data_IF_783857589419
#
_entry.id   IF_783857589419
#
_cell.length_a   1.000
_cell.length_b   1.000
_cell.length_c   1.000
_cell.angle_alpha   90.00
_cell.angle_beta   90.00
_cell.angle_gamma   90.00
#
_symmetry.space_group_name_H-M   'P 1'
#
loop_
_entity.id
_entity.type
_entity.pdbx_description
1 polymer ?
#
# COMPACT_ATOMS: atom_id res chain seq x y z
N UNK A 1 -9.85 -6.38 -27.15
CA UNK A 1 -8.49 -6.25 -26.96
C UNK A 1 -8.13 -4.41 -26.15
N UNK A 2 -9.12 -3.92 -26.87
CA UNK A 2 -8.99 -2.54 -26.32
C UNK A 2 -8.56 -2.55 -24.29
N UNK A 3 -9.04 -3.21 -23.77
CA UNK A 3 -9.39 -3.18 -22.46
C UNK A 3 -6.94 -3.72 -21.79
N UNK A 4 -7.10 -4.64 -22.80
CA UNK A 4 -5.67 -5.30 -22.42
C UNK A 4 -4.76 -3.84 -22.88
N UNK A 5 -4.63 -3.31 -23.79
CA UNK A 5 -4.25 -2.13 -24.22
C UNK A 5 -3.66 -0.90 -23.17
N UNK A 6 -5.19 -0.71 -22.81
CA UNK A 6 -5.04 0.20 -21.54
C UNK A 6 -4.44 -0.32 -20.44
N UNK A 7 -4.32 -1.64 -19.89
CA UNK A 7 -3.53 -2.20 -18.71
C UNK A 7 -2.29 -2.25 -19.41
N UNK A 8 -1.73 -2.19 -20.28
CA UNK A 8 -0.56 -2.28 -20.91
C UNK A 8 -0.12 -1.04 -20.99
N UNK A 9 -0.51 -0.19 -21.23
CA UNK A 9 -0.31 1.29 -21.30
C UNK A 9 -0.17 1.80 -20.17
N UNK A 10 -0.64 1.52 -19.00
CA UNK A 10 -0.73 2.06 -17.23
C UNK A 10 0.94 1.46 -16.81
N UNK A 11 0.67 0.40 -17.17
CA UNK A 11 1.72 -0.24 -16.35
C UNK A 11 2.85 0.30 -17.10
N UNK A 12 3.00 0.21 -18.37
CA UNK A 12 3.65 0.88 -19.34
C UNK A 12 4.77 2.65 -18.49
N UNK A 13 3.66 3.74 -18.28
CA UNK A 13 3.26 4.81 -17.90
C UNK A 13 3.88 4.12 -16.31
N UNK A 14 3.51 3.00 -15.61
CA UNK A 14 3.90 3.27 -14.05
C UNK A 14 5.24 2.81 -14.02
N UNK A 15 6.04 2.11 -15.01
CA UNK A 15 7.21 1.47 -15.15
C UNK A 15 8.03 2.34 -15.49
N UNK A 16 8.04 3.19 -16.27
CA UNK A 16 8.32 4.71 -16.92
C UNK A 16 8.43 5.41 -15.87
N UNK A 17 7.81 5.95 -14.85
CA UNK A 17 7.71 6.85 -14.17
C UNK A 17 8.62 6.22 -12.52
N UNK A 18 8.36 4.84 -12.79
CA UNK A 18 9.11 4.32 -11.63
C UNK A 18 10.98 4.67 -12.09
N UNK A 19 11.25 4.43 -13.46
CA UNK A 19 12.48 4.23 -13.89
C UNK A 19 13.29 5.62 -14.04
N UNK A 20 12.73 6.65 -14.11
CA UNK A 20 12.65 8.44 -14.08
C UNK A 20 12.91 8.40 -12.94
N UNK A 21 11.95 8.36 -11.20
CA UNK A 21 12.37 8.62 -10.63
C UNK A 21 13.60 8.29 -10.01
N UNK A 22 14.06 6.73 -10.34
CA UNK A 22 15.58 6.47 -9.76
C UNK A 22 16.61 7.64 -10.44
N UNK A 23 16.28 8.50 -11.41
CA UNK A 23 17.20 9.75 -11.70
C UNK A 23 17.66 10.72 -10.48
N UNK A 24 16.36 10.90 -10.11
CA UNK A 24 16.35 11.58 -8.75
C UNK A 24 16.40 11.29 -7.15
N UNK A 25 16.99 10.19 -7.09
CA UNK A 25 17.22 9.41 -6.01
C UNK A 25 19.17 9.88 -5.36
N UNK A 26 19.14 10.19 -4.32
CA UNK A 26 20.68 10.83 -3.61
C UNK A 26 21.31 9.15 -3.39
N UNK A 27 21.27 8.31 -3.30
CA UNK A 27 22.42 7.27 -2.97
C UNK A 27 21.70 7.07 -1.18
N UNK A 28 21.03 7.93 -0.93
CA UNK A 28 20.64 7.06 0.74
C UNK A 28 19.90 6.66 1.39
N UNK A 29 19.93 5.97 2.00
CA UNK A 29 18.77 5.62 3.19
C UNK A 29 17.66 6.03 3.37
N UNK A 30 18.04 7.36 3.40
CA UNK A 30 16.73 8.10 3.90
C UNK A 30 16.15 8.79 2.78
N UNK A 31 16.94 8.51 2.25
CA UNK A 31 16.18 9.10 0.65
C UNK A 31 15.56 7.92 0.34
N UNK A 32 15.93 6.56 0.01
CA UNK A 32 14.66 6.10 -0.09
C UNK A 32 13.67 5.49 0.56
N UNK A 33 14.01 5.50 2.06
CA UNK A 33 12.97 5.47 2.56
C UNK A 33 11.78 5.82 3.25
N UNK A 34 12.46 7.26 3.65
CA UNK A 34 11.16 8.63 3.99
C UNK A 34 11.54 9.83 2.85
N UNK A 35 12.43 9.58 2.01
CA UNK A 35 12.41 10.45 0.74
C UNK A 35 12.52 11.92 1.18
N UNK A 36 14.00 11.83 2.09
CA UNK A 36 14.44 12.66 3.03
C UNK A 36 13.57 14.04 3.98
N UNK A 37 11.94 13.58 3.94
CA UNK A 37 10.91 14.56 4.54
C UNK A 37 10.95 15.64 3.53
N UNK A 38 11.14 15.46 2.22
CA UNK A 38 10.66 16.48 1.19
C UNK A 38 9.47 16.54 0.64
N UNK A 39 8.61 15.46 1.12
CA UNK A 39 7.45 14.79 0.46
C UNK A 39 6.52 16.29 1.46
N UNK A 40 6.14 17.28 0.20
CA UNK A 40 4.60 18.11 1.09
C UNK A 40 3.47 17.08 1.56
N UNK A 41 2.62 17.90 2.40
CA UNK A 41 1.64 17.38 2.65
C UNK A 41 0.47 17.09 2.09
N UNK A 42 0.43 17.81 0.89
CA UNK A 42 -0.71 17.04 -0.23
C UNK A 42 -0.15 15.88 -0.81
N UNK A 43 1.22 15.61 -1.15
CA UNK A 43 1.10 14.55 -1.64
C UNK A 43 2.14 13.58 -0.89
N UNK A 44 1.82 13.57 0.31
CA UNK A 44 2.09 12.35 1.55
C UNK A 44 0.86 11.92 1.77
N UNK A 45 -0.63 12.81 1.78
CA UNK A 45 -1.77 12.69 1.89
C UNK A 45 -2.45 11.86 0.97
N UNK A 46 -1.82 11.87 -0.44
CA UNK A 46 -2.26 11.00 -1.44
C UNK A 46 -1.72 10.15 -1.60
N UNK A 47 -0.54 9.88 -1.24
CA UNK A 47 0.05 8.58 -1.21
C UNK A 47 -0.28 7.77 0.65
N UNK A 48 -0.63 8.36 1.08
CA UNK A 48 -1.39 7.55 2.99
C UNK A 48 -2.66 7.28 1.83
N UNK A 49 -3.60 7.96 0.83
CA UNK A 49 -4.56 7.38 0.67
C UNK A 49 -4.94 6.69 -0.24
N UNK A 50 -3.81 6.52 -1.34
CA UNK A 50 -3.05 5.62 -2.41
C UNK A 50 -2.82 4.18 -1.63
N UNK A 51 -1.95 4.64 -0.46
CA UNK A 51 -1.79 3.07 0.00
C UNK A 51 -3.06 2.59 0.70
N UNK A 52 -3.83 3.08 1.23
CA UNK A 52 -4.87 2.46 2.00
C UNK A 52 -6.01 1.99 0.88
N UNK A 53 -6.06 2.59 -0.51
CA UNK A 53 -6.56 2.01 -1.40
C UNK A 53 -6.33 0.73 -1.96
N UNK A 54 -6.17 -0.40 -0.85
CA UNK A 54 -6.20 -2.00 -1.18
C UNK A 54 -6.89 -2.65 -2.09
N UNK A 55 -6.88 -4.09 -2.64
CA UNK A 55 -7.62 -4.98 -2.67
C UNK A 55 -8.42 -5.73 -2.09
N UNK A 56 -8.45 -4.87 -0.90
CA UNK A 56 -9.45 -5.33 -0.33
C UNK A 56 -10.41 -4.77 -0.07
N UNK A 57 -9.91 -3.04 0.15
CA UNK A 57 -11.10 -1.75 -0.10
C UNK A 57 -11.88 -1.63 -1.54
N UNK A 58 -10.81 -1.86 -2.40
CA UNK A 58 -11.64 -2.12 -3.77
C UNK A 58 -12.50 -3.27 -3.93
N UNK A 59 -12.06 -4.40 -4.21
CA UNK A 59 -13.06 -5.68 -4.53
C UNK A 59 -13.29 -6.73 -3.44
N UNK A 60 -12.62 -6.71 -1.88
CA UNK A 60 -13.09 -7.38 -0.79
C UNK A 60 -14.62 -6.59 -0.57
N UNK A 61 -14.37 -5.42 -0.27
CA UNK A 61 -15.91 -4.86 0.12
C UNK A 61 -17.22 -4.98 -0.76
N UNK A 62 -16.77 -4.83 -2.24
CA UNK A 62 -17.51 -4.57 -3.23
C UNK A 62 -18.44 -6.01 -3.05
N UNK A 63 -17.65 -7.31 -3.04
CA UNK A 63 -18.34 -8.46 -2.83
C UNK A 63 -18.24 -9.28 -1.62
N UNK A 64 -18.03 -8.64 -0.38
CA UNK A 64 -19.29 -8.21 1.18
C UNK A 64 -20.11 -7.69 1.00
N UNK A 65 -20.41 -5.73 -0.12
CA UNK A 65 -21.71 -5.82 0.12
C UNK A 65 -22.60 -6.17 -0.70
N UNK A 66 -22.15 -6.96 -2.45
CA UNK A 66 -22.95 -7.89 -2.93
C UNK A 66 -24.29 -8.84 -2.05
N UNK A 67 -22.94 -9.53 -0.99
CA UNK A 67 -23.85 -10.04 -0.33
C UNK A 67 -24.14 -9.71 1.16
N UNK A 68 -24.09 -9.09 1.82
CA UNK A 68 -24.06 -8.35 3.45
C UNK A 68 -25.17 -7.05 2.98
N UNK A 69 -25.00 -6.68 1.78
CA UNK A 69 -26.05 -5.49 1.42
C UNK A 69 -25.13 -3.87 1.94
N UNK A 70 -25.79 -2.64 1.81
CA UNK A 70 -25.12 -1.45 2.02
C UNK A 70 -24.43 -1.22 3.23
N UNK A 71 -24.90 -2.21 4.24
CA UNK A 71 -24.24 -1.87 5.49
C UNK A 71 -22.69 -1.70 5.56
N UNK A 72 -22.35 -2.80 4.69
CA UNK A 72 -20.56 -3.13 4.49
C UNK A 72 -19.86 -1.51 3.85
N UNK A 73 -20.45 -0.29 3.53
CA UNK A 73 -20.08 0.74 3.19
C UNK A 73 -19.86 1.53 4.57
N UNK A 74 -21.16 1.50 5.34
CA UNK A 74 -20.87 2.13 6.90
C UNK A 74 -19.83 1.60 7.66
N UNK A 75 -19.56 0.15 7.66
CA UNK A 75 -18.74 -0.30 8.37
C UNK A 75 -16.86 0.56 7.99
N UNK A 76 -17.03 0.54 6.54
CA UNK A 76 -15.75 0.65 5.30
C UNK A 76 -15.52 2.68 5.67
N UNK A 77 -16.61 2.88 5.76
CA UNK A 77 -16.79 4.58 6.05
C UNK A 77 -15.90 4.76 8.09
N UNK A 78 -16.76 3.85 8.73
CA UNK A 78 -16.31 4.05 9.89
C UNK A 78 -15.01 3.44 10.10
N UNK A 79 -14.24 2.72 9.69
CA UNK A 79 -13.26 2.41 9.64
C UNK A 79 -11.74 3.36 8.99
N UNK A 80 -12.25 3.58 7.94
CA UNK A 80 -11.38 4.32 7.03
C UNK A 80 -11.34 6.12 6.97
N UNK A 81 -12.68 5.98 7.30
CA UNK A 81 -12.93 7.37 6.98
C UNK A 81 -12.57 8.03 8.99
N UNK A 82 -12.91 7.53 10.05
CA UNK A 82 -12.93 8.03 10.81
C UNK A 82 -11.57 7.32 12.06
N UNK A 83 -11.76 6.17 12.10
CA UNK A 83 -10.45 5.49 13.07
C UNK A 83 -9.18 5.75 12.21
N UNK A 84 -9.20 5.71 10.89
CA UNK A 84 -7.86 5.83 10.36
C UNK A 84 -7.60 7.22 10.68
N UNK A 85 -8.27 7.93 10.30
CA UNK A 85 -7.43 9.72 10.43
C UNK A 85 -7.60 9.84 11.50
N UNK A 86 -8.57 9.29 12.47
CA UNK A 86 -8.21 9.79 14.27
C UNK A 86 -6.85 9.47 14.33
N UNK A 87 -6.09 7.62 14.49
CA UNK A 87 -5.24 7.71 14.60
C UNK A 87 -3.74 8.27 13.73
N UNK A 88 -4.20 8.50 12.46
CA UNK A 88 -3.10 9.43 11.89
C UNK A 88 -2.97 10.62 12.43
N UNK A 89 -3.97 11.44 12.73
CA UNK A 89 -3.62 12.75 13.56
C UNK A 89 -3.41 12.75 15.22
N UNK A 90 -3.42 11.57 15.56
CA UNK A 90 -3.55 11.63 17.19
C UNK A 90 -1.88 10.53 17.27
N UNK A 91 -1.54 9.87 16.15
CA UNK A 91 -0.55 9.09 16.63
C UNK A 91 0.30 9.20 15.49
N UNK A 92 0.04 9.54 14.46
CA UNK A 92 0.94 9.21 13.08
C UNK A 92 2.04 10.65 13.15
N UNK A 93 1.52 11.91 13.34
CA UNK A 93 2.19 12.76 13.57
C UNK A 93 2.90 12.81 14.61
N UNK A 94 2.50 13.12 15.62
CA UNK A 94 3.69 12.30 17.20
C UNK A 94 5.08 11.76 16.51
N UNK A 95 4.17 10.44 16.34
CA UNK A 95 5.60 9.20 15.63
C UNK A 95 6.26 9.92 14.41
N UNK A 96 5.95 10.62 13.66
CA UNK A 96 6.52 11.48 12.34
C UNK A 96 7.62 12.27 12.99
N UNK A 97 7.11 13.73 13.50
CA UNK A 97 7.90 14.46 14.38
C UNK A 97 9.18 13.49 15.35
N UNK A 98 8.52 12.38 16.07
CA UNK A 98 9.95 11.50 16.70
C UNK A 98 10.84 11.25 15.68
N UNK A 99 9.96 10.36 14.96
CA UNK A 99 11.28 10.01 13.58
C UNK A 99 11.90 10.63 12.80
N UNK A 100 11.10 12.19 12.69
CA UNK A 100 12.25 13.11 12.48
C UNK A 100 13.47 13.71 13.25
N UNK A 101 13.48 13.76 14.50
CA UNK A 101 14.72 14.09 15.38
C UNK A 101 15.08 12.91 16.08
N UNK A 102 15.03 12.16 16.11
CA UNK A 102 15.77 10.89 16.23
C UNK A 102 16.20 10.11 15.25
N UNK A 103 15.55 10.10 13.64
CA UNK A 103 16.16 9.56 12.35
C UNK A 103 15.65 8.17 12.48
N UNK A 104 14.55 7.92 13.04
CA UNK A 104 14.07 6.52 12.71
C UNK A 104 13.24 6.02 11.42
N UNK A 105 13.94 5.03 10.86
CA UNK A 105 13.36 5.14 9.09
C UNK A 105 12.82 3.73 9.03
N UNK A 106 12.50 2.56 10.55
CA UNK A 106 11.88 1.23 10.74
C UNK A 106 10.83 1.94 11.92
N UNK A 107 9.81 0.97 12.11
CA UNK A 107 8.99 1.03 13.37
C UNK A 107 9.62 0.32 14.20
N UNK A 108 10.34 -0.95 13.63
CA UNK A 108 11.42 -1.71 14.53
C UNK A 108 12.27 -0.83 15.65
N UNK A 109 13.15 -0.18 14.64
CA UNK A 109 13.84 0.59 15.13
C UNK A 109 13.08 1.88 16.39
N UNK A 110 12.60 2.57 16.21
CA UNK A 110 11.12 2.94 17.01
C UNK A 110 10.88 2.24 18.62
N UNK A 111 10.24 1.45 18.08
CA UNK A 111 9.83 0.11 19.34
C UNK A 111 11.14 -0.25 20.20
N UNK A 112 12.53 -0.72 19.05
CA UNK A 112 13.90 -1.02 19.82
C UNK A 112 14.08 0.25 21.07
N UNK A 113 14.27 1.48 20.38
CA UNK A 113 14.83 2.10 21.34
C UNK A 113 13.98 3.23 22.41
N UNK A 114 12.61 3.50 21.80
CA UNK A 114 11.78 3.40 23.09
C UNK A 114 11.64 2.31 24.30
N UNK A 115 11.90 1.51 24.29
CA UNK A 115 11.79 -0.15 24.77
C UNK A 115 13.44 -0.49 25.12
N UNK A 116 14.36 0.48 25.06
CA UNK A 116 15.26 -0.31 25.41
C UNK A 116 16.03 -1.50 25.31
N UNK A 117 15.04 -2.13 24.40
CA UNK A 117 14.97 -3.52 24.15
C UNK A 117 15.11 -4.02 22.93
N UNK A 118 16.58 -4.64 22.67
CA UNK A 118 16.78 -5.24 21.48
C UNK A 118 16.23 -6.50 20.90
N UNK A 119 15.70 -7.41 22.01
CA UNK A 119 14.62 -8.55 21.77
C UNK A 119 13.44 -8.22 20.90
N UNK A 120 12.76 -6.81 21.47
CA UNK A 120 11.86 -6.30 20.85
C UNK A 120 11.52 -6.35 19.58
N UNK A 121 13.31 -5.43 19.14
CA UNK A 121 13.13 -5.28 17.69
C UNK A 121 13.81 -7.03 16.63
N UNK A 122 13.80 -7.57 17.36
CA UNK A 122 14.44 -8.82 17.00
C UNK A 122 12.62 -9.92 16.53
N UNK A 123 11.85 -9.55 17.76
CA UNK A 123 10.49 -10.17 17.73
C UNK A 123 9.41 -9.46 16.34
N UNK A 124 9.99 -8.11 16.43
CA UNK A 124 8.98 -7.48 15.73
C UNK A 124 9.13 -7.17 14.36
N UNK A 125 10.00 -7.76 13.82
CA UNK A 125 10.96 -8.19 12.79
C UNK A 125 10.54 -8.73 11.89
N UNK A 126 10.70 -10.27 12.55
CA UNK A 126 10.22 -11.52 11.62
C UNK A 126 8.55 -11.48 11.42
N UNK A 127 7.66 -10.90 12.14
CA UNK A 127 6.26 -10.72 12.93
C UNK A 127 5.92 -9.29 11.58
N UNK A 128 6.31 -8.66 11.28
CA UNK A 128 6.44 -7.83 10.53
C UNK A 128 6.49 -7.95 9.12
N UNK A 129 7.19 -8.88 8.64
CA UNK A 129 7.72 -9.69 7.76
C UNK A 129 6.95 -10.65 7.15
N UNK A 130 6.50 -11.32 7.98
CA UNK A 130 5.47 -12.61 7.96
C UNK A 130 4.06 -11.61 7.59
N UNK A 131 3.76 -10.68 8.06
CA UNK A 131 2.12 -10.18 7.74
C UNK A 131 2.16 -9.51 6.29
N UNK A 132 3.71 -8.56 6.01
CA UNK A 132 3.64 -8.57 4.71
C UNK A 132 3.18 -9.43 3.95
N UNK A 133 3.75 -11.05 3.87
CA UNK A 133 3.18 -12.15 3.16
C UNK A 133 1.89 -11.80 2.72
N UNK A 134 0.86 -11.92 3.45
CA UNK A 134 -0.23 -12.72 3.01
C UNK A 134 -0.75 -10.94 2.37
N UNK A 135 -0.26 -10.14 3.40
CA UNK A 135 -0.68 -8.55 2.54
C UNK A 135 -0.71 -8.13 1.27
N UNK A 136 0.49 -8.78 0.11
CA UNK A 136 0.93 -8.98 -0.60
C UNK A 136 0.21 -10.08 -1.43
N UNK A 137 0.24 -11.22 -0.81
CA UNK A 137 -0.72 -11.91 -1.48
C UNK A 137 -2.07 -11.69 -1.87
N UNK A 138 -3.26 -11.14 -0.85
CA UNK A 138 -4.39 -10.41 -1.40
C UNK A 138 -4.37 -9.14 -2.19
N UNK A 139 -3.07 -8.63 -2.75
CA UNK A 139 -3.17 -7.68 -3.74
C UNK A 139 -3.05 -8.16 -4.78
N UNK A 140 -2.22 -9.19 -5.13
CA UNK A 140 -1.92 -10.65 -6.40
C UNK A 140 -3.48 -10.64 -6.58
N UNK A 141 -3.95 -11.40 -5.52
CA UNK A 141 -5.17 -12.29 -6.05
C UNK A 141 -6.47 -11.36 -6.19
N UNK A 142 -6.37 -10.25 -5.50
CA UNK A 142 -7.30 -9.02 -6.04
C UNK A 142 -7.11 -8.13 -7.38
N UNK A 143 -5.76 -8.11 -7.81
CA UNK A 143 -5.41 -8.04 -9.49
C UNK A 143 -5.98 -9.32 -10.06
N UNK A 144 -5.44 -10.07 -10.32
CA UNK A 144 -5.80 -11.63 -10.57
C UNK A 144 -7.48 -11.62 -11.16
N UNK A 145 -8.07 -11.59 -9.91
CA UNK A 145 -9.70 -11.80 -9.41
C UNK A 145 -10.44 -10.23 -10.67
N UNK A 146 -9.83 -9.13 -11.23
CA UNK A 146 -9.94 -8.10 -11.43
C UNK A 146 -9.20 -8.54 -13.16
N UNK A 147 -7.68 -8.48 -13.27
CA UNK A 147 -7.58 -8.54 -14.68
C UNK A 147 -8.18 -10.26 -15.39
N UNK A 148 -7.88 -11.28 -15.27
CA UNK A 148 -8.67 -12.26 -15.60
C UNK A 148 -9.63 -12.01 -16.55
N UNK A 149 -11.19 -12.20 -15.83
CA UNK A 149 -12.21 -11.48 -16.80
C UNK A 149 -12.35 -10.64 -17.84
N UNK A 150 -11.83 -9.47 -17.69
CA UNK A 150 -11.56 -8.47 -17.88
C UNK A 150 -10.69 -8.87 -19.46
N UNK A 151 -9.72 -9.45 -19.55
CA UNK A 151 -8.62 -10.01 -20.72
C UNK A 151 -9.52 -11.14 -21.16
N UNK A 152 -10.43 -11.58 -20.62
CA UNK A 152 -10.91 -13.31 -21.25
C UNK A 152 -11.22 -12.71 -22.82
N UNK A 153 -10.74 -13.97 -23.62
CA UNK A 153 -11.24 -13.99 -24.81
C UNK A 153 -9.71 -12.92 -25.86
N UNK A 154 -9.37 -12.01 -25.03
CA UNK A 154 -8.36 -11.02 -25.64
C UNK A 154 -7.37 -12.10 -26.51
N UNK A 155 -6.67 -13.80 -26.33
CA UNK A 155 -6.09 -14.02 -27.13
C UNK A 155 -6.26 -15.90 -26.80
N UNK A 156 -7.72 -15.75 -27.99
CA UNK A 156 -8.37 -16.93 -27.98
C UNK A 156 -7.45 -18.06 -28.97
N UNK A 157 -5.97 -17.64 -29.49
CA UNK A 157 -6.03 -18.75 -30.30
C UNK A 157 -4.11 -19.21 -29.74
N UNK A 158 -3.89 -18.36 -28.62
CA UNK A 158 -2.89 -18.65 -27.78
C UNK A 158 -3.10 -19.44 -25.94
N UNK A 159 -4.40 -19.24 -25.73
CA UNK A 159 -5.33 -19.53 -24.56
C UNK A 159 -6.10 -20.09 -25.02
N UNK A 160 -6.87 -21.18 -25.46
CA UNK A 160 -8.00 -21.57 -26.06
C UNK A 160 -8.68 -21.86 -24.87
N UNK A 161 -9.50 -21.31 -24.58
CA UNK A 161 -10.92 -21.16 -23.23
C UNK A 161 -10.25 -20.48 -22.23
N UNK A 162 -11.30 -20.76 -21.39
CA UNK A 162 -10.74 -20.63 -19.80
C UNK A 162 -11.29 -21.66 -18.95
#
# INVERSE_FOLDING_TARGET
>A
MTSLLIICLYLGVLLTLGVASNRFFTGTSKDYFVASHSIGPVLLLMSVFGTTMTAFALVGSTGKAFTSGVGVYGLMASWSGLVHSAVFFLVGIKVWAIGKQYGYVTQCQFFRDRYESNFLGHLLFPILVGLVIPYLLIGLIGAGRVVLPITSGAFPDLFPHP
#
